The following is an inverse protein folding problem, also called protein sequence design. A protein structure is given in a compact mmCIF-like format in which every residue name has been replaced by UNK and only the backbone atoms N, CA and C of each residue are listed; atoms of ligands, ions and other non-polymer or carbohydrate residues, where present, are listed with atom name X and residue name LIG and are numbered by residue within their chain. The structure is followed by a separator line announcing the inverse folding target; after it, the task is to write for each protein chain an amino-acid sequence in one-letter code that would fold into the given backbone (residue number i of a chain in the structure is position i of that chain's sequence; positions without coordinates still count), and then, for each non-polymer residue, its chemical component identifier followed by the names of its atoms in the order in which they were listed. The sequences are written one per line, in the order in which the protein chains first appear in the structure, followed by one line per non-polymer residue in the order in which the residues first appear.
data_IF_435112934275
#
_entry.id   IF_435112934275
#
_cell.length_a   1.000
_cell.length_b   1.000
_cell.length_c   1.000
_cell.angle_alpha   90.00
_cell.angle_beta   90.00
_cell.angle_gamma   90.00
#
_symmetry.space_group_name_H-M   'P 1'
#
loop_
_entity.id
_entity.type
_entity.pdbx_description
1 polymer ?
#
# COMPACT_ATOMS: atom_id res chain seq x y z
N UNK A 1 -20.16 17.35 -13.29
CA UNK A 1 -18.28 16.70 -13.29
C UNK A 1 -17.84 17.15 -14.58
N UNK A 2 -16.62 17.57 -15.13
CA UNK A 2 -16.24 18.18 -16.02
C UNK A 2 -15.47 16.52 -16.68
N UNK A 3 -15.58 16.27 -17.90
CA UNK A 3 -14.91 15.34 -18.61
C UNK A 3 -13.34 15.23 -18.59
N UNK A 4 -12.51 15.88 -18.26
CA UNK A 4 -11.25 15.91 -17.88
C UNK A 4 -10.80 15.14 -16.71
N UNK A 5 -11.74 15.87 -15.55
CA UNK A 5 -11.73 14.91 -14.02
C UNK A 5 -12.54 13.72 -14.25
N UNK A 6 -13.03 13.20 -15.00
CA UNK A 6 -13.47 11.69 -14.95
C UNK A 6 -12.70 10.90 -15.38
N UNK A 7 -11.79 11.73 -16.90
CA UNK A 7 -11.10 10.29 -17.60
C UNK A 7 -9.80 10.74 -16.49
N UNK A 8 -9.13 11.45 -15.74
CA UNK A 8 -8.05 11.32 -14.53
C UNK A 8 -8.57 9.96 -13.28
N UNK A 9 -9.67 9.83 -13.23
CA UNK A 9 -10.38 9.02 -12.14
C UNK A 9 -10.24 7.51 -13.14
N UNK A 10 -10.63 7.30 -14.25
CA UNK A 10 -10.76 6.46 -14.69
C UNK A 10 -9.17 5.72 -15.04
N UNK A 11 -8.42 6.61 -15.43
CA UNK A 11 -7.21 6.66 -15.70
C UNK A 11 -6.42 5.99 -14.45
N UNK A 12 -6.55 6.08 -13.13
CA UNK A 12 -6.38 6.02 -11.47
C UNK A 12 -6.78 4.54 -11.88
N UNK A 13 -7.49 4.79 -12.27
CA UNK A 13 -8.63 3.55 -11.55
C UNK A 13 -8.05 2.08 -12.25
N UNK A 14 -7.66 2.17 -13.47
CA UNK A 14 -7.14 1.64 -14.54
C UNK A 14 -5.72 1.49 -14.08
N UNK A 15 -5.08 2.07 -13.24
CA UNK A 15 -3.07 2.74 -13.21
C UNK A 15 -3.69 1.13 -11.64
N UNK A 16 -4.56 1.31 -11.31
CA UNK A 16 -4.68 0.58 -9.94
C UNK A 16 -4.94 -1.25 -10.06
N UNK A 17 -5.69 -1.40 -11.38
CA UNK A 17 -5.82 -2.67 -11.04
C UNK A 17 -4.49 -3.13 -12.20
N UNK A 18 -4.02 -2.62 -13.34
CA UNK A 18 -2.47 -3.01 -13.23
C UNK A 18 -1.87 -3.34 -12.49
N UNK A 19 -1.73 -2.36 -11.14
CA UNK A 19 -0.88 -3.11 -9.90
C UNK A 19 -1.25 -3.86 -9.11
N UNK A 20 -2.81 -4.33 -9.04
CA UNK A 20 -3.71 -5.47 -8.56
C UNK A 20 -2.70 -6.65 -9.22
N UNK A 21 -3.32 -6.81 -10.66
CA UNK A 21 -3.27 -7.75 -11.25
C UNK A 21 -1.47 -7.82 -11.24
N UNK A 22 -0.72 -7.11 -11.62
CA UNK A 22 1.08 -7.67 -11.27
C UNK A 22 1.43 -8.07 -10.05
N UNK A 23 0.45 -7.28 -8.81
CA UNK A 23 1.01 -8.15 -7.56
C UNK A 23 0.79 -9.49 -7.46
N UNK A 24 -0.43 -9.48 -7.78
CA UNK A 24 -0.93 -11.08 -7.51
C UNK A 24 -0.30 -12.27 -8.69
N UNK A 25 0.69 -11.85 -9.63
CA UNK A 25 0.43 -12.46 -10.66
C UNK A 25 1.95 -13.60 -10.13
N UNK A 26 1.92 -14.76 -10.18
CA UNK A 26 2.81 -15.80 -9.42
C UNK A 26 3.57 -15.98 -10.36
N UNK A 27 4.07 -15.59 -11.84
CA UNK A 27 4.71 -15.70 -12.57
C UNK A 27 6.26 -14.54 -12.62
N UNK A 28 5.93 -13.57 -11.54
CA UNK A 28 6.25 -12.22 -11.74
C UNK A 28 7.52 -12.39 -10.20
N UNK A 29 8.59 -11.69 -10.59
CA UNK A 29 9.89 -12.18 -9.74
C UNK A 29 9.05 -11.03 -8.03
N UNK A 30 9.59 -11.34 -7.07
CA UNK A 30 9.02 -11.02 -5.40
C UNK A 30 8.98 -9.33 -5.53
N UNK A 31 10.53 -8.66 -6.21
CA UNK A 31 10.88 -7.82 -6.37
C UNK A 31 9.41 -6.94 -6.89
N UNK A 32 8.89 -7.46 -8.01
CA UNK A 32 8.13 -6.29 -8.74
C UNK A 32 6.70 -6.75 -8.07
N UNK A 33 6.68 -7.74 -7.46
CA UNK A 33 5.20 -8.00 -7.00
C UNK A 33 5.20 -6.90 -5.57
N UNK A 34 6.04 -6.74 -5.13
CA UNK A 34 6.35 -6.02 -3.80
C UNK A 34 6.37 -4.53 -4.31
N UNK A 35 7.00 -4.07 -5.10
CA UNK A 35 6.89 -2.89 -5.38
C UNK A 35 5.28 -2.62 -6.01
N UNK A 36 4.45 -3.56 -7.15
CA UNK A 36 3.15 -3.64 -7.25
C UNK A 36 2.24 -3.14 -6.50
N UNK A 37 2.27 -3.69 -5.44
CA UNK A 37 1.35 -3.61 -4.08
C UNK A 37 1.58 -2.00 -3.38
N UNK A 38 2.95 -1.79 -3.44
CA UNK A 38 3.18 -0.07 -2.84
C UNK A 38 2.53 0.74 -3.85
N UNK A 39 2.49 0.46 -5.00
CA UNK A 39 1.96 1.33 -5.61
C UNK A 39 0.60 1.24 -5.63
N UNK A 40 -0.22 -0.15 -5.65
CA UNK A 40 -1.69 -0.22 -5.46
C UNK A 40 -2.24 0.58 -4.36
N UNK A 41 -1.38 0.32 -3.38
CA UNK A 41 -1.88 1.25 -1.71
C UNK A 41 -2.23 2.59 -2.12
N UNK A 42 -0.91 3.05 -2.63
CA UNK A 42 -0.80 4.67 -3.10
C UNK A 42 -1.79 5.00 -3.56
N UNK A 43 -2.50 4.28 -4.53
CA UNK A 43 -3.58 5.16 -5.49
C UNK A 43 -4.76 4.50 -4.83
N UNK A 44 -4.62 3.05 -4.10
CA UNK A 44 -5.76 3.24 -2.78
C UNK A 44 -6.33 4.24 -2.11
N UNK A 45 -5.22 4.84 -1.70
CA UNK A 45 -5.12 5.97 -0.68
C UNK A 45 -6.06 6.95 -1.73
N UNK A 46 -5.48 7.26 -2.28
CA UNK A 46 -5.69 8.53 -3.33
C UNK A 46 -6.88 8.29 -3.92
N UNK A 47 -7.58 7.17 -4.20
CA UNK A 47 -9.07 7.22 -4.59
C UNK A 47 -10.05 6.70 -3.54
N UNK A 48 -9.60 7.03 -2.30
CA UNK A 48 -10.46 6.61 -1.40
C UNK A 48 -10.66 5.73 -1.18
N UNK A 49 -9.97 4.56 -1.34
CA UNK A 49 -10.20 3.60 -1.00
C UNK A 49 -9.23 2.45 0.33
N UNK A 50 -8.85 3.29 0.79
CA UNK A 50 -7.78 3.53 2.03
C UNK A 50 -7.96 4.82 2.78
N UNK A 51 -7.88 5.06 3.52
CA UNK A 51 -8.11 6.12 4.80
C UNK A 51 -6.99 6.50 5.64
N UNK A 52 -6.31 7.65 5.31
CA UNK A 52 -5.33 7.50 6.36
C UNK A 52 -5.60 8.35 7.68
N UNK A 53 -5.30 7.47 8.85
CA UNK A 53 -5.64 8.12 10.09
C UNK A 53 -4.15 9.43 10.14
N UNK A 54 -4.72 9.89 11.30
CA UNK A 54 -4.06 11.42 11.94
C UNK A 54 -3.05 11.05 12.56
N UNK A 55 -2.54 9.52 13.11
CA UNK A 55 -1.92 9.05 13.77
C UNK A 55 -1.34 7.91 13.73
N UNK A 56 0.01 7.73 14.30
CA UNK A 56 0.54 5.75 14.03
C UNK A 56 -0.81 4.81 14.68
N UNK A 57 -0.65 3.79 14.09
CA UNK A 57 -1.75 3.01 14.59
C UNK A 57 -0.98 2.47 16.06
N UNK A 58 0.21 2.19 16.03
CA UNK A 58 0.75 2.04 17.54
C UNK A 58 1.13 2.73 18.63
N UNK A 59 1.88 3.93 18.10
CA UNK A 59 2.11 4.75 19.21
C UNK A 59 1.85 6.00 19.49
N UNK A 60 0.35 6.05 18.47
CA UNK A 60 -0.57 7.40 18.52
C UNK A 60 0.34 8.69 18.24
N UNK A 61 1.27 9.07 17.82
CA UNK A 61 1.69 9.92 17.63
C UNK A 61 1.70 10.44 16.03
N UNK A 62 1.03 12.11 16.33
CA UNK A 62 0.97 13.11 14.66
C UNK A 62 2.10 13.14 14.40
N UNK A 63 2.39 12.18 13.19
CA UNK A 63 3.83 12.41 12.33
C UNK A 63 3.61 11.85 11.52
N UNK A 64 4.49 12.31 10.06
CA UNK A 64 4.64 11.28 9.49
C UNK A 64 4.18 9.94 9.22
N UNK A 65 3.63 9.20 8.37
CA UNK A 65 3.27 7.97 8.85
C UNK A 65 3.33 7.18 7.32
N UNK A 66 4.13 5.87 7.08
CA UNK A 66 4.38 5.37 6.30
C UNK A 66 2.85 4.13 5.96
N UNK A 67 2.76 3.28 5.12
CA UNK A 67 1.94 2.17 5.03
C UNK A 67 2.98 1.35 5.27
N UNK A 68 2.05 0.41 5.86
CA UNK A 68 3.07 -1.07 5.88
C UNK A 68 2.44 -2.24 5.49
N UNK A 69 3.08 -3.03 4.78
CA UNK A 69 2.18 -4.43 4.41
C UNK A 69 2.69 -5.54 5.44
N UNK A 70 1.50 -6.22 5.76
CA UNK A 70 1.49 -7.58 6.70
C UNK A 70 1.50 -8.63 5.59
N UNK A 71 0.91 -8.51 4.54
CA UNK A 71 0.56 -9.11 3.34
C UNK A 71 0.66 -8.31 2.27
N UNK A 72 2.04 -8.75 1.26
CA UNK A 72 1.72 -8.08 0.09
C UNK A 72 0.84 -8.51 -1.04
N UNK A 73 0.03 -9.63 -0.52
CA UNK A 73 -0.30 -10.50 -1.65
C UNK A 73 -2.52 -9.86 -1.15
N UNK A 74 -2.32 -8.71 -0.03
CA UNK A 74 -3.52 -8.05 0.43
C UNK A 74 -3.00 -6.52 -0.11
N UNK A 75 -3.04 -6.30 -1.12
CA UNK A 75 -1.97 -4.98 -1.29
C UNK A 75 -3.02 -3.86 -0.80
N UNK A 76 -4.30 -3.45 -0.80
CA UNK A 76 -4.73 -2.74 -0.14
C UNK A 76 -5.11 -2.69 1.45
N UNK A 77 -4.17 -3.75 2.19
CA UNK A 77 -4.34 -3.75 3.79
C UNK A 77 -2.89 -3.37 4.01
N UNK A 78 -3.27 -2.18 4.67
CA UNK A 78 -1.85 -1.50 4.99
C UNK A 78 -2.09 -1.07 6.60
N UNK A 79 -1.63 -0.36 7.27
CA UNK A 79 -1.30 -0.11 8.70
C UNK A 79 -0.15 0.89 8.44
N UNK A 80 -0.74 2.13 8.86
CA UNK A 80 -0.11 3.35 9.26
C UNK A 80 0.77 3.33 10.36
N UNK A 81 2.08 3.48 10.17
CA UNK A 81 3.06 3.58 10.69
C UNK A 81 4.21 5.09 11.13
N UNK A 82 4.39 5.32 11.98
CA UNK A 82 5.73 6.53 11.81
C UNK A 82 7.07 5.68 11.83
N UNK A 83 8.00 6.30 11.00
CA UNK A 83 9.30 5.54 10.96
C UNK A 83 9.40 4.61 11.64
N UNK A 84 9.66 5.43 13.32
CA UNK A 84 10.17 4.06 13.60
C UNK A 84 9.04 2.61 14.32
N UNK A 85 8.24 3.08 14.63
CA UNK A 85 7.07 1.52 14.64
C UNK A 85 7.14 0.97 13.04
N UNK A 86 7.34 1.48 12.24
CA UNK A 86 7.39 0.83 10.99
C UNK A 86 8.41 0.32 11.01
N UNK A 87 10.13 0.69 10.92
CA UNK A 87 11.00 -0.46 11.37
C UNK A 87 10.32 -1.30 12.28
N UNK A 88 10.33 -1.52 13.53
CA UNK A 88 10.06 -2.58 14.36
C UNK A 88 9.19 -3.71 13.32
N UNK A 89 7.87 -3.27 12.90
CA UNK A 89 6.83 -3.40 12.13
C UNK A 89 8.08 -4.39 10.84
N UNK A 90 9.14 -4.10 10.40
CA UNK A 90 9.21 -4.57 9.26
C UNK A 90 10.23 -6.05 9.88
N UNK A 91 10.54 -5.48 10.79
CA UNK A 91 11.59 -6.32 11.82
C UNK A 91 10.79 -7.81 11.94
N UNK A 92 9.38 -7.99 12.48
CA UNK A 92 8.33 -8.31 12.71
C UNK A 92 8.29 -9.46 11.55
N UNK A 93 8.12 -8.93 10.24
CA UNK A 93 7.31 -9.31 9.34
C UNK A 93 8.91 -10.38 8.71
N UNK A 94 9.92 -9.82 8.89
CA UNK A 94 10.91 -11.06 8.46
C UNK A 94 11.27 -11.85 9.34
N UNK A 95 11.11 -12.25 10.37
CA UNK A 95 11.12 -12.66 11.59
C UNK A 95 9.90 -14.20 11.32
N UNK A 96 8.86 -13.85 10.74
CA UNK A 96 7.76 -14.70 10.42
C UNK A 96 7.66 -14.98 8.98
N UNK A 97 8.41 -14.60 8.40
CA UNK A 97 8.47 -14.93 7.05
C UNK A 97 9.78 -16.21 7.28
N UNK A 98 9.42 -17.55 6.40
CA UNK A 98 10.06 -18.79 6.48
C UNK A 98 11.16 -18.39 6.15
N UNK A 99 12.22 -18.66 6.11
CA UNK A 99 13.35 -18.71 4.90
C UNK A 99 13.82 -19.41 3.71
#
# INVERSE_FOLDING_TARGET
MKKAKRNRLHAKFARLQRHLDSCLDPHKPRRIRTRSARYAAALGEQLGLIERPRGCAWCRRRQRLERHHWDYDEPLNVTFLCEDCHAIADTMVASATPA
#
